data_IF_529561597627
#
_entry.id   IF_529561597627
#
_cell.length_a   1.000
_cell.length_b   1.000
_cell.length_c   1.000
_cell.angle_alpha   90.00
_cell.angle_beta   90.00
_cell.angle_gamma   90.00
#
_symmetry.space_group_name_H-M   'P 1'
#
loop_
_entity.id
_entity.type
_entity.pdbx_description
1 polymer ?
#
# COMPACT_ATOMS: atom_id res chain seq x y z
N UNK A 1 -3.45 -17.48 9.57
CA UNK A 1 -4.04 -17.46 8.73
C UNK A 1 -3.35 -17.46 7.34
N UNK A 2 -3.36 -18.42 6.17
CA UNK A 2 -3.22 -18.62 5.29
C UNK A 2 -3.03 -17.08 4.27
N UNK A 3 -4.23 -16.74 4.23
CA UNK A 3 -4.71 -15.41 3.03
C UNK A 3 -3.26 -14.55 3.63
N UNK A 4 -3.03 -14.33 4.82
CA UNK A 4 -2.39 -13.01 5.61
C UNK A 4 -1.13 -13.53 4.75
N UNK A 5 -0.55 -14.50 4.67
CA UNK A 5 0.74 -15.04 4.08
C UNK A 5 0.53 -14.64 2.89
N UNK A 6 0.03 -14.98 1.87
CA UNK A 6 -0.07 -14.83 0.39
C UNK A 6 -0.40 -12.92 0.39
N UNK A 7 -1.34 -12.51 1.35
CA UNK A 7 -1.36 -10.99 1.38
C UNK A 7 0.45 -10.17 1.44
N UNK A 8 0.90 -10.83 2.21
CA UNK A 8 2.37 -10.11 2.64
C UNK A 8 3.01 -10.47 1.22
N UNK A 9 2.78 -11.70 0.26
CA UNK A 9 3.66 -12.23 -0.68
C UNK A 9 3.16 -10.64 -1.76
N UNK A 10 1.89 -11.06 -2.11
CA UNK A 10 1.81 -10.03 -3.28
C UNK A 10 1.88 -8.26 -2.88
N UNK A 11 1.81 -7.89 -1.52
CA UNK A 11 2.66 -6.26 -0.96
C UNK A 11 4.00 -6.28 -1.45
N UNK A 12 4.76 -7.13 -1.12
CA UNK A 12 6.04 -7.27 -1.00
C UNK A 12 6.37 -7.23 -2.63
N UNK A 13 5.75 -8.32 -3.56
CA UNK A 13 5.84 -7.79 -5.27
C UNK A 13 5.42 -6.88 -5.79
N UNK A 14 5.06 -6.26 -5.36
CA UNK A 14 3.83 -4.69 -5.51
C UNK A 14 5.33 -3.61 -5.31
N UNK A 15 5.85 -3.65 -3.98
CA UNK A 15 6.80 -3.14 -3.52
C UNK A 15 8.12 -2.88 -4.01
N UNK A 16 8.71 -4.57 -5.00
CA UNK A 16 9.64 -4.34 -5.68
C UNK A 16 9.29 -4.53 -6.68
N UNK A 17 8.42 -4.57 -7.63
CA UNK A 17 7.85 -3.67 -8.57
C UNK A 17 7.60 -1.90 -9.06
N UNK A 18 6.86 -1.76 -8.16
CA UNK A 18 6.49 -0.04 -8.19
C UNK A 18 7.42 1.08 -7.43
N UNK A 19 8.18 0.14 -6.22
CA UNK A 19 9.19 1.38 -5.19
C UNK A 19 8.05 1.85 -4.57
N UNK A 20 6.75 1.75 -4.62
CA UNK A 20 5.89 1.98 -3.63
C UNK A 20 5.48 1.33 -2.01
N UNK A 21 5.08 1.68 -0.93
CA UNK A 21 4.62 1.14 -0.19
C UNK A 21 3.63 1.03 -0.10
N UNK A 22 3.25 -0.15 0.85
CA UNK A 22 2.07 -0.53 1.08
C UNK A 22 1.01 -0.23 2.31
N UNK A 23 -0.09 0.82 2.50
CA UNK A 23 -0.71 1.03 3.28
C UNK A 23 -1.14 -0.26 4.34
N UNK A 24 -1.70 0.40 5.14
CA UNK A 24 -2.67 -0.31 6.35
C UNK A 24 -3.71 -0.84 5.54
N UNK A 25 -3.75 -2.46 5.93
CA UNK A 25 -5.00 -3.12 5.05
C UNK A 25 -4.71 -3.36 3.40
N UNK A 26 -3.73 -2.97 2.98
CA UNK A 26 -3.34 -3.13 1.40
C UNK A 26 -4.02 -4.38 1.06
N UNK A 27 -4.19 -4.34 -0.39
CA UNK A 27 -5.03 -5.76 -1.19
C UNK A 27 -4.55 -5.59 -2.39
N UNK A 28 -4.20 -6.69 -3.49
CA UNK A 28 -3.70 -6.58 -4.57
C UNK A 28 -4.68 -5.99 -5.46
N UNK A 29 -4.39 -4.64 -6.26
CA UNK A 29 -5.31 -4.01 -6.91
C UNK A 29 -5.46 -2.48 -6.02
N UNK A 30 -5.16 -2.14 -4.92
CA UNK A 30 -4.99 -0.77 -4.09
C UNK A 30 -3.88 -0.06 -4.63
N UNK A 31 -4.08 1.21 -4.72
CA UNK A 31 -2.46 2.26 -4.72
C UNK A 31 -2.01 1.91 -3.43
N UNK A 32 -0.89 1.60 -4.01
CA UNK A 32 0.22 1.88 -3.49
C UNK A 32 0.18 3.60 -2.15
N UNK A 33 1.64 3.70 -1.42
CA UNK A 33 1.98 5.16 -1.15
C UNK A 33 3.05 5.06 -1.60
N UNK A 34 3.85 6.66 -2.01
CA UNK A 34 4.97 6.99 -1.92
C UNK A 34 5.78 7.32 -0.73
N UNK A 35 7.00 6.68 -0.46
CA UNK A 35 7.86 6.43 0.82
C UNK A 35 8.52 7.96 1.29
N UNK A 36 7.54 8.96 1.28
CA UNK A 36 8.14 10.27 1.51
C UNK A 36 7.13 11.31 2.35
N UNK A 37 7.48 11.81 2.83
CA UNK A 37 6.40 13.20 3.83
C UNK A 37 5.56 13.99 2.92
N UNK A 38 5.96 14.05 1.61
CA UNK A 38 4.68 14.58 0.52
C UNK A 38 4.00 13.43 -0.36
N UNK A 39 4.54 12.32 -0.19
CA UNK A 39 3.99 11.05 -0.79
C UNK A 39 2.80 10.65 0.46
N UNK A 40 3.01 10.83 1.63
CA UNK A 40 2.21 10.17 2.96
C UNK A 40 0.99 11.56 2.94
N UNK A 41 1.45 12.38 2.54
CA UNK A 41 0.26 13.84 2.75
C UNK A 41 -0.60 13.90 1.30
N UNK A 42 0.07 13.61 0.40
CA UNK A 42 -0.77 13.48 -0.85
C UNK A 42 -2.01 11.62 -0.62
N UNK A 43 -1.46 10.73 0.19
CA UNK A 43 -1.99 9.52 0.06
C UNK A 43 -3.43 9.59 0.64
N UNK A 44 -2.85 10.18 2.22
CA UNK A 44 -4.29 10.54 3.35
C UNK A 44 -4.90 11.72 2.67
N UNK A 45 -4.30 12.51 1.93
CA UNK A 45 -5.94 13.89 1.42
C UNK A 45 -6.66 13.39 0.34
N UNK A 46 -5.79 12.40 -0.55
CA UNK A 46 -6.58 11.41 -1.73
C UNK A 46 -7.97 10.57 -1.18
N UNK A 47 -7.51 9.55 0.37
CA UNK A 47 -7.75 8.79 1.12
C UNK A 47 -8.80 8.94 2.24
N UNK A 48 -8.90 10.44 2.50
CA UNK A 48 -9.24 10.73 3.53
C UNK A 48 -10.66 9.64 4.23
N UNK A 49 -11.33 9.93 3.61
CA UNK A 49 -12.68 9.12 3.31
C UNK A 49 -12.89 7.48 3.40
N UNK A 50 -11.74 6.88 2.97
CA UNK A 50 -11.68 5.36 2.93
C UNK A 50 -10.81 5.03 4.06
N UNK A 51 -10.41 5.78 4.83
CA UNK A 51 -9.73 5.46 6.62
C UNK A 51 -10.53 5.63 7.73
#
# INVERSE_FOLDING_TARGET
NIDEMLRMVDALQFHEEHGEVCPAQWEKGKEGMAASPDGVAKYLSENVSSL
#
